data_IF_936473737344
#
_entry.id   IF_936473737344
#
_cell.length_a   1.000
_cell.length_b   1.000
_cell.length_c   1.000
_cell.angle_alpha   90.00
_cell.angle_beta   90.00
_cell.angle_gamma   90.00
#
_symmetry.space_group_name_H-M   'P 1'
#
loop_
_entity.id
_entity.type
_entity.pdbx_description
1 polymer ?
#
# COMPACT_ATOMS: atom_id res chain seq x y z
N UNK A 1 -28.30 -11.46 -12.10
CA UNK A 1 -28.28 -11.02 -10.71
C UNK A 1 -27.32 -10.21 -10.01
N UNK A 2 -27.95 -8.69 -9.40
CA UNK A 2 -26.39 -7.99 -9.35
C UNK A 2 -26.08 -8.35 -7.87
N UNK A 3 -24.92 -8.67 -7.69
CA UNK A 3 -24.33 -8.77 -6.38
C UNK A 3 -25.12 -7.51 -5.50
N UNK A 4 -25.68 -8.36 -4.46
CA UNK A 4 -26.07 -7.34 -3.16
C UNK A 4 -25.06 -6.99 -2.99
N UNK A 5 -24.83 -5.46 -3.09
CA UNK A 5 -23.86 -4.39 -2.20
C UNK A 5 -24.02 -4.27 -0.79
N UNK A 6 -23.30 -5.17 -0.36
CA UNK A 6 -22.96 -4.89 0.79
C UNK A 6 -23.27 -3.12 1.44
N UNK A 7 -24.02 -3.01 2.85
CA UNK A 7 -25.01 -1.88 2.94
C UNK A 7 -23.67 -0.71 3.61
N UNK A 8 -22.83 -1.05 4.08
CA UNK A 8 -21.23 -0.41 4.27
C UNK A 8 -20.74 0.17 3.18
N UNK A 9 -20.82 -0.19 1.75
CA UNK A 9 -20.49 0.62 0.83
C UNK A 9 -21.80 1.09 0.28
N UNK A 10 -22.39 1.56 0.27
CA UNK A 10 -23.58 1.94 -0.18
C UNK A 10 -23.42 3.75 -0.73
N UNK A 11 -22.68 4.25 0.07
CA UNK A 11 -22.11 5.70 0.04
C UNK A 11 -21.53 5.63 -0.68
N UNK A 12 -20.22 4.53 -0.78
CA UNK A 12 -19.43 4.89 -2.19
C UNK A 12 -20.06 4.77 -3.12
N UNK A 13 -21.29 4.81 -3.59
CA UNK A 13 -21.86 4.53 -5.13
C UNK A 13 -22.21 5.46 -5.18
N UNK A 14 -22.58 5.97 -4.41
CA UNK A 14 -22.62 7.84 -5.07
C UNK A 14 -21.88 8.68 -5.67
N UNK A 15 -20.32 8.23 -5.11
CA UNK A 15 -18.97 8.65 -5.91
C UNK A 15 -18.51 7.71 -7.07
N UNK A 16 -19.14 6.31 -6.92
CA UNK A 16 -18.72 5.58 -7.82
C UNK A 16 -19.24 4.80 -8.76
N UNK A 17 -19.90 4.35 -9.70
CA UNK A 17 -21.05 3.60 -10.15
C UNK A 17 -20.62 2.07 -10.35
N UNK A 18 -21.67 1.71 -10.16
CA UNK A 18 -21.90 -0.08 -10.30
C UNK A 18 -20.53 -1.08 -10.63
N UNK A 19 -20.52 -0.25 -12.08
CA UNK A 19 -19.33 -1.36 -12.66
C UNK A 19 -17.81 -0.83 -12.03
N UNK A 20 -17.61 0.40 -11.48
CA UNK A 20 -15.93 1.16 -10.77
C UNK A 20 -16.40 0.19 -9.21
N UNK A 21 -17.57 0.08 -8.57
CA UNK A 21 -17.53 -0.63 -7.21
C UNK A 21 -17.58 -2.15 -7.95
N UNK A 22 -17.80 -2.42 -8.77
CA UNK A 22 -17.73 -4.09 -9.23
C UNK A 22 -16.39 -4.22 -9.15
N UNK A 23 -15.51 -2.90 -10.53
CA UNK A 23 -13.98 -3.29 -10.40
C UNK A 23 -13.10 -3.44 -9.03
N UNK A 24 -13.68 -2.39 -8.30
CA UNK A 24 -12.93 -2.55 -6.64
C UNK A 24 -13.41 -4.28 -6.17
N UNK A 25 -14.56 -4.47 -5.92
CA UNK A 25 -14.76 -5.78 -5.91
C UNK A 25 -13.91 -6.79 -6.58
N UNK A 26 -13.61 -7.13 -7.69
CA UNK A 26 -12.64 -8.16 -8.53
C UNK A 26 -11.44 -7.42 -8.03
N UNK A 27 -10.95 -7.19 -7.88
CA UNK A 27 -9.44 -5.93 -7.45
C UNK A 27 -8.52 -6.79 -6.84
N UNK A 28 -7.31 -6.98 -6.88
CA UNK A 28 -6.37 -7.43 -5.98
C UNK A 28 -4.99 -6.75 -5.34
N UNK A 29 -4.91 -6.00 -4.37
CA UNK A 29 -3.91 -5.57 -4.47
C UNK A 29 -3.36 -5.75 -3.09
N UNK A 30 -1.83 -6.05 -2.80
CA UNK A 30 -0.79 -5.46 -2.56
C UNK A 30 -0.23 -4.22 -1.79
N UNK A 31 0.08 -4.27 -0.74
CA UNK A 31 -0.06 -3.22 0.17
C UNK A 31 1.64 -4.07 1.22
N UNK A 32 3.19 -3.30 0.72
CA UNK A 32 4.06 -3.33 1.37
C UNK A 32 4.35 -2.54 2.24
N UNK A 33 4.22 -2.48 3.78
CA UNK A 33 4.78 -2.25 4.94
C UNK A 33 3.57 -1.37 5.41
N UNK A 34 3.23 -1.52 6.88
CA UNK A 34 1.84 -1.18 7.20
C UNK A 34 2.24 -0.11 8.26
N UNK A 35 3.60 0.60 7.97
CA UNK A 35 3.59 1.87 9.05
C UNK A 35 2.89 3.01 8.68
N UNK A 36 3.54 4.50 8.59
CA UNK A 36 2.33 5.36 9.16
C UNK A 36 2.07 5.70 7.38
N UNK A 37 2.02 5.20 6.51
CA UNK A 37 1.29 5.53 5.34
C UNK A 37 0.83 4.36 5.06
N UNK A 38 1.05 2.82 5.15
CA UNK A 38 0.33 2.12 4.53
C UNK A 38 -0.49 1.53 5.32
N UNK A 39 -0.24 1.61 6.18
CA UNK A 39 -2.05 1.11 7.37
C UNK A 39 -2.87 2.51 6.38
N UNK A 40 -2.83 3.20 6.62
CA UNK A 40 -3.71 4.14 5.72
C UNK A 40 -4.64 4.20 4.88
N UNK A 41 -3.16 3.48 3.90
CA UNK A 41 -3.86 2.73 2.61
C UNK A 41 -4.44 1.90 2.46
N UNK A 42 -4.15 0.77 3.34
CA UNK A 42 -4.64 -0.92 3.65
C UNK A 42 -6.17 -0.47 3.90
N UNK A 43 -6.63 0.13 5.22
CA UNK A 43 -7.59 0.77 5.56
C UNK A 43 -8.55 1.49 4.43
N UNK A 44 -8.01 2.74 3.96
CA UNK A 44 -8.82 3.13 3.08
C UNK A 44 -9.52 2.24 1.95
N UNK A 45 -8.21 1.40 1.43
CA UNK A 45 -8.70 -0.12 0.25
C UNK A 45 -10.26 -0.59 0.84
N UNK A 46 -10.06 -1.01 1.76
CA UNK A 46 -10.90 -2.18 2.73
C UNK A 46 -12.40 -1.05 2.63
N UNK A 47 -12.17 0.27 2.88
CA UNK A 47 -13.25 0.88 3.05
C UNK A 47 -13.79 0.89 1.73
N UNK A 48 -12.97 1.29 0.69
CA UNK A 48 -13.56 1.23 -0.55
C UNK A 48 -13.77 0.27 -1.39
N UNK A 49 -14.14 -0.92 -0.66
CA UNK A 49 -14.49 -2.58 -0.96
C UNK A 49 -13.79 -2.78 -1.85
N UNK A 50 -12.28 -2.83 -1.95
CA UNK A 50 -11.34 -3.84 -2.35
C UNK A 50 -11.39 -4.95 -2.13
N UNK A 51 -11.74 -6.09 -3.04
CA UNK A 51 -11.96 -7.51 -2.79
C UNK A 51 -10.50 -8.23 -2.32
N UNK A 52 -9.50 -8.47 -2.80
CA UNK A 52 -8.78 -8.87 -2.49
C UNK A 52 -7.35 -7.85 -1.46
N UNK A 53 -7.01 -8.56 -0.76
CA UNK A 53 -5.67 -7.57 -0.36
C UNK A 53 -4.49 -8.53 0.22
N UNK A 54 -3.30 -8.25 -0.09
CA UNK A 54 -2.12 -8.90 0.26
C UNK A 54 -1.46 -7.76 1.08
N UNK A 55 -1.43 -8.08 2.59
CA UNK A 55 -1.04 -6.82 3.46
C UNK A 55 0.83 -7.81 3.83
N UNK A 56 2.06 -6.85 3.63
CA UNK A 56 3.09 -7.49 3.98
C UNK A 56 3.48 -6.45 5.18
N UNK A 57 3.81 -6.94 6.12
CA UNK A 57 4.72 -6.02 7.17
C UNK A 57 5.39 -7.36 8.26
N UNK A 58 6.29 -6.91 8.56
CA UNK A 58 7.21 -8.19 10.04
C UNK A 58 7.26 -7.59 11.28
N UNK A 59 6.72 -6.03 10.96
CA UNK A 59 6.92 -5.44 12.22
C UNK A 59 5.93 -5.80 13.06
N UNK A 60 6.22 -5.67 15.03
CA UNK A 60 5.12 -5.34 15.99
C UNK A 60 5.43 -3.60 16.22
N UNK A 61 4.01 -3.61 16.64
CA UNK A 61 3.81 -1.82 17.39
C UNK A 61 5.16 -1.66 18.08
N UNK A 62 5.42 -0.62 18.00
CA UNK A 62 6.06 -0.07 19.53
C UNK A 62 5.62 1.28 19.88
N UNK A 63 5.86 2.09 21.09
CA UNK A 63 5.53 2.82 21.06
C UNK A 63 5.53 4.54 20.47
N UNK A 64 6.39 4.35 20.00
CA UNK A 64 7.07 5.34 18.92
C UNK A 64 6.00 5.63 18.45
N UNK A 65 5.46 4.49 17.21
CA UNK A 65 4.61 4.63 16.58
C UNK A 65 3.02 5.43 16.58
N UNK A 66 2.68 5.51 17.88
CA UNK A 66 1.62 6.03 17.99
C UNK A 66 0.97 7.51 17.21
N UNK A 67 2.26 8.16 17.19
CA UNK A 67 1.99 9.13 16.60
C UNK A 67 1.71 9.28 15.08
N UNK A 68 1.78 8.57 14.45
CA UNK A 68 1.13 8.24 13.25
C UNK A 68 1.05 6.71 12.38
N UNK A 69 0.79 5.91 13.08
CA UNK A 69 0.59 4.58 12.32
C UNK A 69 -1.14 3.96 13.40
N UNK A 70 -1.67 4.11 12.27
CA UNK A 70 -3.15 3.37 12.24
C UNK A 70 -3.17 2.16 13.28
N UNK A 71 -2.73 1.80 13.25
CA UNK A 71 -2.66 0.28 14.71
C UNK A 71 -1.86 0.65 16.18
N UNK A 72 -1.60 1.89 15.80
CA UNK A 72 -0.55 1.69 17.03
C UNK A 72 -1.29 2.23 18.34
N UNK A 73 -1.74 1.43 19.30
CA UNK A 73 -2.34 2.33 20.26
C UNK A 73 -1.40 1.69 21.80
N UNK A 74 -1.67 2.22 23.11
CA UNK A 74 -0.98 1.39 24.15
C UNK A 74 -1.26 0.42 24.41
N UNK A 75 -2.64 -0.07 24.33
CA UNK A 75 -2.97 -1.45 24.20
C UNK A 75 -2.56 -2.63 23.05
N UNK A 76 -1.80 -2.32 21.99
CA UNK A 76 -1.49 -2.98 20.78
C UNK A 76 0.04 -2.99 20.72
N UNK A 77 0.87 -2.40 21.43
CA UNK A 77 2.32 -2.31 22.04
C UNK A 77 2.64 -3.99 21.55
N UNK A 78 3.59 -4.68 21.37
CA UNK A 78 4.26 -5.64 20.84
C UNK A 78 3.36 -6.48 20.07
N UNK A 79 2.36 -6.42 19.64
CA UNK A 79 1.53 -7.31 18.80
C UNK A 79 1.67 -6.84 17.26
N UNK A 80 1.75 -7.79 16.09
CA UNK A 80 2.11 -7.62 14.69
C UNK A 80 0.92 -6.47 13.95
N UNK A 81 1.88 -5.71 13.46
CA UNK A 81 1.28 -4.75 12.79
C UNK A 81 0.27 -5.19 11.51
N UNK A 82 0.75 -6.19 10.90
CA UNK A 82 0.07 -7.07 10.00
C UNK A 82 -1.34 -7.89 10.64
N UNK A 83 -1.49 -9.10 11.30
CA UNK A 83 -2.69 -9.25 11.66
C UNK A 83 -3.47 -7.85 12.79
N UNK A 84 -2.78 -6.86 13.12
CA UNK A 84 -3.76 -5.96 13.82
C UNK A 84 -4.85 -5.61 12.61
N UNK A 85 -3.99 -5.24 11.41
CA UNK A 85 -4.76 -4.46 9.93
C UNK A 85 -5.37 -5.67 9.32
N UNK A 86 -5.17 -6.73 9.23
CA UNK A 86 -5.89 -8.22 8.69
C UNK A 86 -6.90 -8.41 9.85
N UNK A 87 -7.31 -8.44 11.18
CA UNK A 87 -8.63 -8.52 12.18
C UNK A 87 -9.43 -6.84 11.63
N UNK A 88 -8.75 -5.72 11.56
CA UNK A 88 -9.10 -4.56 11.48
C UNK A 88 -10.31 -4.77 9.80
N UNK A 89 -9.39 -5.12 8.95
CA UNK A 89 -10.23 -5.58 7.60
C UNK A 89 -10.83 -6.00 7.68
N UNK A 90 -11.13 -7.61 8.41
CA UNK A 90 -12.16 -8.08 8.41
C UNK A 90 -13.34 -7.38 9.16
N UNK A 91 -13.54 -6.79 10.11
CA UNK A 91 -14.23 -5.98 10.52
C UNK A 91 -14.98 -5.09 10.05
N UNK A 92 -14.01 -4.36 8.74
CA UNK A 92 -14.38 -3.70 7.79
C UNK A 92 -14.89 -4.28 6.44
N UNK A 93 -15.18 -5.23 6.21
CA UNK A 93 -15.00 -5.83 5.14
C UNK A 93 -14.62 -7.50 5.29
N UNK A 94 -15.85 -8.29 5.90
CA UNK A 94 -15.65 -10.00 5.99
C UNK A 94 -15.73 -10.18 4.79
N UNK A 95 -16.07 -9.63 3.48
CA UNK A 95 -15.71 -10.56 2.55
C UNK A 95 -14.66 -10.39 1.54
N UNK A 96 -13.68 -9.15 2.30
CA UNK A 96 -12.58 -9.30 1.65
C UNK A 96 -11.50 -10.57 2.17
N UNK A 97 -10.90 -11.21 0.88
CA UNK A 97 -10.08 -12.21 0.74
C UNK A 97 -8.80 -11.56 1.36
N UNK A 98 -8.27 -11.88 2.36
CA UNK A 98 -6.85 -11.53 3.19
C UNK A 98 -5.53 -12.61 2.89
N UNK A 99 -4.41 -12.16 2.31
CA UNK A 99 -3.28 -13.06 2.96
C UNK A 99 -2.30 -11.96 3.34
N UNK A 100 -1.81 -12.62 4.54
CA UNK A 100 -0.82 -11.46 5.39
C UNK A 100 0.01 -12.22 5.07
N UNK A 101 1.67 -11.62 5.30
CA UNK A 101 2.74 -11.88 5.07
C UNK A 101 3.49 -11.35 6.06
N UNK A 102 3.86 -11.53 7.03
CA UNK A 102 4.95 -11.50 8.16
C UNK A 102 6.36 -11.33 7.93
N UNK A 103 6.73 -11.65 6.68
CA UNK A 103 8.36 -12.29 6.39
C UNK A 103 8.92 -10.36 5.93
N UNK A 104 10.57 -10.41 6.88
CA UNK A 104 11.01 -9.62 6.17
C UNK A 104 11.45 -9.53 4.90
N UNK A 105 10.98 -8.20 4.51
CA UNK A 105 11.71 -8.13 3.09
C UNK A 105 13.12 -7.72 2.92
N UNK A 106 13.30 -8.57 2.47
CA UNK A 106 15.30 -8.43 1.66
C UNK A 106 15.05 -8.44 -0.26
N UNK A 107 15.79 -7.57 -0.66
CA UNK A 107 15.95 -6.91 -1.44
C UNK A 107 16.03 -8.33 -2.93
N UNK A 108 16.73 -9.36 -2.21
CA UNK A 108 16.50 -10.63 -3.04
C UNK A 108 15.88 -11.52 -3.23
N UNK A 109 14.19 -11.20 -2.43
CA UNK A 109 13.34 -12.30 -2.29
C UNK A 109 12.49 -11.68 -2.46
N UNK A 110 11.96 -10.12 -2.40
CA UNK A 110 10.67 -9.16 -2.21
C UNK A 110 9.73 -9.51 -3.55
N UNK A 111 10.67 -9.85 -4.93
CA UNK A 111 9.82 -10.07 -6.15
C UNK A 111 9.33 -11.23 -5.79
N UNK A 112 9.40 -12.22 -5.07
CA UNK A 112 9.10 -13.85 -5.46
C UNK A 112 7.77 -13.47 -4.02
N UNK A 113 7.52 -12.43 -3.55
CA UNK A 113 6.24 -12.72 -2.97
C UNK A 113 5.41 -12.00 -3.22
N UNK A 114 5.40 -10.77 -4.20
CA UNK A 114 4.39 -10.11 -4.97
C UNK A 114 3.77 -11.40 -6.04
N UNK A 115 2.41 -11.43 -5.59
CA UNK A 115 1.21 -12.73 -6.25
C UNK A 115 1.31 -12.49 -7.41
N UNK A 116 1.34 -13.50 -8.47
CA UNK A 116 1.37 -13.48 -9.69
C UNK A 116 -0.13 -12.87 -10.49
N UNK A 117 -1.20 -12.91 -9.53
CA UNK A 117 -2.37 -12.58 -9.87
C UNK A 117 -2.82 -11.05 -8.82
N UNK A 118 -1.62 -10.16 -8.80
CA UNK A 118 -1.76 -8.81 -8.35
C UNK A 118 -2.68 -7.80 -9.27
N UNK A 119 -3.29 -7.10 -9.37
CA UNK A 119 -3.99 -6.29 -10.34
C UNK A 119 -2.73 -4.50 -9.70
N UNK A 120 -2.37 -4.50 -8.64
CA UNK A 120 -1.64 -3.35 -8.31
C UNK A 120 -1.10 -3.56 -6.56
N UNK A 121 0.30 -3.21 -7.31
CA UNK A 121 1.09 -3.01 -6.17
C UNK A 121 1.47 -1.73 -5.20
N UNK A 122 1.41 -1.57 -4.14
CA UNK A 122 1.09 -0.41 -3.14
C UNK A 122 2.78 -0.46 -2.64
N UNK A 123 3.45 0.40 -2.98
CA UNK A 123 4.74 0.28 -2.08
C UNK A 123 5.03 1.19 -0.96
N UNK A 124 4.64 1.05 0.02
CA UNK A 124 4.85 1.69 1.50
C UNK A 124 5.92 1.38 2.58
N UNK A 125 7.19 0.69 2.00
CA UNK A 125 8.83 0.42 2.55
C UNK A 125 9.03 1.85 2.98
N UNK A 126 9.78 1.59 4.22
CA UNK A 126 10.85 3.19 4.60
C UNK A 126 12.42 2.53 4.37
N UNK A 127 12.77 0.96 4.19
CA UNK A 127 13.79 0.58 3.49
C UNK A 127 13.99 0.86 1.93
N UNK A 128 15.26 1.74 1.69
CA UNK A 128 15.01 2.45 0.56
C UNK A 128 15.60 0.98 -0.66
N UNK A 129 16.64 0.08 -0.31
CA UNK A 129 16.81 -1.05 -0.83
C UNK A 129 15.92 -1.84 -1.49
N UNK A 130 14.88 -2.13 -0.35
CA UNK A 130 13.45 -3.30 -0.47
C UNK A 130 12.55 -2.66 -1.62
N UNK A 131 12.61 -1.38 -1.37
CA UNK A 131 11.60 -0.55 -1.91
C UNK A 131 11.91 -0.32 -3.07
N UNK A 132 12.64 -0.08 -4.01
CA UNK A 132 13.30 -0.38 -5.15
C UNK A 132 13.42 -1.50 -5.36
N UNK A 133 13.76 -2.99 -5.03
CA UNK A 133 13.68 -3.88 -5.38
C UNK A 133 12.48 -4.60 -5.90
N UNK A 134 11.13 -3.84 -4.84
CA UNK A 134 9.53 -4.91 -4.88
C UNK A 134 9.07 -3.50 -6.14
N UNK A 135 9.56 -2.60 -6.35
CA UNK A 135 9.36 -1.89 -7.23
C UNK A 135 9.63 -1.99 -8.63
N UNK A 136 10.91 -2.04 -8.80
CA UNK A 136 11.16 -2.50 -9.88
C UNK A 136 11.28 -3.97 -10.29
N UNK A 137 11.06 -5.09 -9.65
CA UNK A 137 10.62 -6.46 -10.36
C UNK A 137 9.05 -6.30 -10.69
N UNK A 138 8.19 -5.25 -9.80
CA UNK A 138 7.11 -5.64 -10.06
C UNK A 138 6.86 -4.91 -11.35
N UNK A 139 7.39 -3.34 -11.86
CA UNK A 139 7.39 -2.88 -13.25
C UNK A 139 7.95 -3.56 -14.35
N UNK A 140 8.66 -4.59 -14.34
CA UNK A 140 9.62 -5.26 -15.09
C UNK A 140 8.47 -6.67 -15.50
N UNK A 141 7.60 -6.55 -14.44
CA UNK A 141 6.58 -7.80 -14.67
C UNK A 141 5.23 -7.45 -15.30
N UNK A 142 5.30 -5.89 -15.47
CA UNK A 142 4.74 -5.52 -16.55
C UNK A 142 2.89 -5.35 -15.35
N UNK A 143 3.22 -5.19 -13.78
CA UNK A 143 2.21 -4.77 -12.98
C UNK A 143 2.50 -3.04 -12.80
N UNK A 144 0.90 -2.81 -12.00
CA UNK A 144 0.77 -1.26 -11.87
C UNK A 144 1.26 -1.14 -10.36
N UNK A 145 2.23 -0.16 -10.40
CA UNK A 145 2.52 -0.07 -9.40
C UNK A 145 2.84 1.84 -8.62
N UNK A 146 2.10 1.91 -7.51
CA UNK A 146 2.34 2.82 -6.78
C UNK A 146 3.18 2.79 -5.44
N UNK A 147 3.89 4.36 -5.12
CA UNK A 147 5.34 4.16 -4.48
C UNK A 147 4.95 5.40 -3.52
N UNK A 148 5.08 5.35 -2.10
CA UNK A 148 5.02 6.35 -1.44
C UNK A 148 5.91 7.10 -1.30
N UNK A 149 6.86 8.11 -1.02
CA UNK A 149 8.06 8.75 -0.78
C UNK A 149 8.16 8.97 0.66
N UNK A 150 8.64 10.12 1.44
CA UNK A 150 9.37 10.57 2.58
C UNK A 150 7.96 11.06 2.88
N UNK A 151 7.46 10.84 3.94
CA UNK A 151 6.28 11.68 4.24
C UNK A 151 6.65 12.08 5.78
N UNK A 152 8.24 12.30 6.38
CA UNK A 152 8.55 11.94 7.46
C UNK A 152 8.88 14.20 7.14
N UNK A 153 8.82 14.44 8.55
CA UNK A 153 9.39 16.11 9.06
C UNK A 153 8.44 16.89 7.88
N UNK A 154 7.07 16.81 7.84
CA UNK A 154 6.58 17.39 7.00
C UNK A 154 4.94 17.85 7.72
N UNK A 155 4.65 19.09 7.76
CA UNK A 155 3.48 19.34 8.09
C UNK A 155 2.06 19.84 7.46
N UNK A 156 2.07 20.29 6.32
CA UNK A 156 1.14 20.36 5.19
C UNK A 156 0.94 19.19 4.16
N UNK A 157 -0.26 18.99 4.50
CA UNK A 157 -0.74 17.96 3.87
C UNK A 157 -1.54 18.56 2.52
N UNK A 158 -1.50 19.67 2.45
CA UNK A 158 -2.21 20.39 0.64
C UNK A 158 -1.00 20.02 0.10
N UNK A 159 0.32 20.01 0.66
CA UNK A 159 1.47 20.03 -0.52
C UNK A 159 1.69 18.20 -0.67
N UNK A 160 0.80 17.71 -0.75
CA UNK A 160 0.82 16.42 -0.85
C UNK A 160 0.75 16.20 -2.40
N UNK A 161 1.60 15.55 -3.33
CA UNK A 161 1.65 15.62 -5.00
C UNK A 161 1.69 13.93 -5.19
N UNK A 162 0.65 13.80 -6.63
CA UNK A 162 0.85 12.45 -6.89
C UNK A 162 1.03 12.78 -8.88
N UNK A 163 2.75 12.06 -8.60
CA UNK A 163 3.20 12.52 -10.08
C UNK A 163 3.69 11.44 -10.57
N UNK A 164 4.27 11.11 -11.92
CA UNK A 164 5.24 10.06 -12.34
C UNK A 164 6.59 10.32 -11.68
N UNK A 165 7.25 9.17 -11.25
CA UNK A 165 8.45 9.24 -10.35
C UNK A 165 9.62 10.27 -11.34
N UNK A 166 9.59 10.27 -12.42
CA UNK A 166 10.64 11.18 -13.67
C UNK A 166 9.97 12.42 -13.02
N UNK A 167 9.27 13.05 -12.39
CA UNK A 167 8.69 14.40 -12.19
C UNK A 167 8.51 15.28 -10.42
N UNK A 168 8.92 13.89 -9.76
CA UNK A 168 9.26 14.25 -8.69
C UNK A 168 9.98 15.44 -8.34
N UNK A 169 9.65 15.82 -7.64
CA UNK A 169 10.18 17.78 -6.60
C UNK A 169 10.49 17.23 -5.34
N UNK A 170 11.43 18.16 -4.68
CA UNK A 170 11.44 18.49 -3.33
C UNK A 170 11.31 17.41 -2.50
N UNK A 171 11.94 16.10 -2.64
CA UNK A 171 11.74 14.92 -2.08
C UNK A 171 13.45 14.16 -1.89
N UNK A 172 14.20 13.99 -0.75
CA UNK A 172 15.32 13.12 -1.04
C UNK A 172 15.08 12.04 -1.66
N UNK A 173 14.59 10.98 -1.19
CA UNK A 173 13.53 9.53 -0.83
C UNK A 173 13.61 9.27 -2.28
N UNK A 174 12.60 10.02 -3.29
CA UNK A 174 12.48 10.00 -4.84
C UNK A 174 13.21 10.32 -5.40
N UNK A 175 14.58 11.28 -5.18
CA UNK A 175 15.46 11.80 -5.83
C UNK A 175 16.39 10.20 -5.55
N UNK A 176 16.64 9.85 -4.66
CA UNK A 176 17.52 8.39 -4.68
C UNK A 176 16.88 7.47 -5.64
N UNK A 177 15.18 7.18 -5.53
CA UNK A 177 14.52 5.96 -5.84
C UNK A 177 14.89 6.23 -7.32
N UNK A 178 14.26 7.40 -7.94
CA UNK A 178 14.39 7.97 -9.78
C UNK A 178 15.94 7.42 -9.94
N UNK A 179 16.87 7.82 -9.25
CA UNK A 179 18.41 7.51 -9.85
C UNK A 179 18.72 6.01 -9.78
N UNK A 180 17.95 5.34 -8.93
CA UNK A 180 18.22 3.53 -8.62
C UNK A 180 17.55 2.96 -9.82
N UNK A 181 16.22 3.25 -10.04
CA UNK A 181 15.42 3.03 -10.61
C UNK A 181 15.96 3.63 -12.53
N UNK A 182 16.40 4.44 -12.70
CA UNK A 182 16.69 4.93 -13.94
C UNK A 182 18.33 3.79 -14.10
N UNK A 183 18.94 3.33 -13.42
CA UNK A 183 20.07 2.20 -13.44
C UNK A 183 19.39 0.96 -13.97
N UNK A 184 18.13 0.99 -13.67
CA UNK A 184 17.60 -0.69 -14.26
C UNK A 184 16.97 -0.51 -15.53
N UNK A 185 16.64 0.66 -15.96
CA UNK A 185 15.81 1.03 -17.35
C UNK A 185 14.68 1.34 -17.19
N UNK A 186 13.98 2.22 -15.84
CA UNK A 186 12.60 2.34 -15.03
C UNK A 186 12.61 3.99 -14.99
N UNK A 187 13.14 4.62 -16.33
CA UNK A 187 12.97 6.29 -16.09
C UNK A 187 11.88 6.76 -15.83
N UNK A 188 10.88 6.07 -16.17
CA UNK A 188 9.17 6.67 -15.67
C UNK A 188 8.03 5.48 -15.69
N UNK A 189 6.93 6.10 -15.62
CA UNK A 189 5.87 4.95 -15.07
C UNK A 189 5.31 4.51 -13.84
N UNK A 190 6.00 4.76 -12.72
CA UNK A 190 5.72 4.45 -11.57
C UNK A 190 4.90 5.68 -11.03
N UNK A 191 3.88 5.11 -10.62
CA UNK A 191 3.13 6.35 -9.67
C UNK A 191 3.47 6.96 -8.69
N UNK A 192 3.91 8.02 -8.07
CA UNK A 192 4.64 8.20 -6.67
C UNK A 192 3.54 9.49 -5.98
N UNK A 193 3.44 9.11 -4.72
CA UNK A 193 3.06 10.40 -4.04
C UNK A 193 4.15 10.82 -3.16
N UNK A 194 4.36 12.27 -2.82
CA UNK A 194 5.68 12.45 -2.39
C UNK A 194 5.42 14.45 -1.89
#
# INVERSE_FOLDING_TARGET
MDAVLPPQFERTRILLDAGEQARLANAHVLVAGLGGVGSYCAEALARAGVGRLTLIDHDVVVTSNINRQLPALLSTVGQSKAELMAARIRDINPACELSVIREFLIPETVAEIVPGDVDFVIDCIDSLNCKVALVASSVERGLRVASSMGAGNKLDPGRIQIADISKTSMCPLASVMRKRLRKRGIPRGVLTVF
#
